data_IF_356724562899
#
_entry.id   IF_356724562899
#
_cell.length_a   1.000
_cell.length_b   1.000
_cell.length_c   1.000
_cell.angle_alpha   90.00
_cell.angle_beta   90.00
_cell.angle_gamma   90.00
#
_symmetry.space_group_name_H-M   'P 1'
#
loop_
_entity.id
_entity.type
_entity.pdbx_description
1 polymer ?
#
# COMPACT_ATOMS: atom_id res chain seq x y z
N UNK A 1 24.97 45.56 11.50
CA UNK A 1 26.01 45.15 10.77
C UNK A 1 25.89 44.38 9.75
N UNK A 2 26.83 44.95 8.63
CA UNK A 2 26.80 44.56 7.47
C UNK A 2 26.97 42.93 7.45
N UNK A 3 25.99 41.99 6.59
CA UNK A 3 25.96 40.59 6.23
C UNK A 3 27.00 40.36 5.28
N UNK A 4 27.95 39.22 5.59
CA UNK A 4 29.01 38.52 4.43
C UNK A 4 28.12 38.86 3.22
N UNK A 5 28.80 38.67 1.68
CA UNK A 5 28.68 39.01 0.78
C UNK A 5 27.57 37.16 0.50
N UNK A 6 28.47 36.28 1.16
CA UNK A 6 28.01 34.94 1.36
C UNK A 6 26.69 34.56 1.86
N UNK A 7 26.46 35.41 2.46
CA UNK A 7 24.69 35.52 3.37
C UNK A 7 23.80 36.00 2.74
N UNK A 8 24.12 37.43 1.94
CA UNK A 8 23.38 38.21 1.28
C UNK A 8 23.00 37.03 0.16
N UNK A 9 23.68 36.20 -0.68
CA UNK A 9 23.62 35.51 -1.91
C UNK A 9 23.38 34.23 -1.51
N UNK A 10 23.23 33.46 -0.48
CA UNK A 10 22.86 31.96 0.07
C UNK A 10 21.64 32.13 1.53
N UNK A 11 21.12 33.45 1.94
CA UNK A 11 20.75 33.34 3.20
C UNK A 11 18.75 33.16 2.66
N UNK A 12 18.12 32.27 2.99
CA UNK A 12 16.83 32.21 3.35
C UNK A 12 16.32 33.36 4.20
N UNK A 13 15.61 33.87 4.08
CA UNK A 13 14.43 34.48 5.27
C UNK A 13 13.01 33.33 5.59
N UNK A 14 13.30 32.64 6.76
CA UNK A 14 12.51 32.11 7.34
C UNK A 14 11.73 32.53 8.48
N UNK A 15 10.20 32.65 8.59
CA UNK A 15 9.54 33.53 9.58
C UNK A 15 9.17 32.49 10.06
N UNK A 16 9.40 32.48 12.02
CA UNK A 16 9.55 31.99 13.31
C UNK A 16 7.61 32.20 13.83
N UNK A 17 6.63 32.34 13.30
CA UNK A 17 5.76 33.43 13.61
C UNK A 17 4.90 32.43 14.59
N UNK A 18 4.86 30.56 14.60
CA UNK A 18 4.13 29.61 15.15
C UNK A 18 5.35 28.79 15.71
N UNK A 19 4.60 28.09 16.91
CA UNK A 19 4.90 27.16 17.49
C UNK A 19 5.25 25.80 16.75
N UNK A 20 4.93 25.80 15.42
CA UNK A 20 5.29 24.73 14.76
C UNK A 20 6.54 23.94 14.22
N UNK A 21 6.92 22.91 14.35
CA UNK A 21 7.94 22.30 13.75
C UNK A 21 8.80 23.55 12.72
N UNK A 22 9.84 23.70 12.62
CA UNK A 22 10.79 24.17 11.96
C UNK A 22 11.75 23.44 10.88
N UNK A 23 11.91 23.50 9.81
CA UNK A 23 12.16 23.32 8.42
C UNK A 23 13.15 24.11 7.57
N UNK A 24 14.52 23.75 7.18
CA UNK A 24 15.27 24.34 6.24
C UNK A 24 15.11 23.90 5.49
N UNK A 25 14.51 25.29 4.28
CA UNK A 25 13.87 24.83 2.90
C UNK A 25 14.37 26.45 1.84
N UNK A 26 14.29 26.07 0.87
CA UNK A 26 14.63 26.82 -0.31
C UNK A 26 13.72 27.67 -0.42
N UNK A 27 13.98 28.84 -1.04
CA UNK A 27 12.70 29.81 -1.57
C UNK A 27 11.59 29.10 -2.07
N UNK A 28 12.18 28.49 -3.54
CA UNK A 28 10.94 27.62 -3.86
C UNK A 28 10.21 26.28 -3.20
N UNK A 29 11.07 26.04 -2.13
CA UNK A 29 10.23 24.88 -1.60
C UNK A 29 9.19 25.27 -0.74
N UNK A 30 9.65 26.36 0.02
CA UNK A 30 8.92 27.47 1.00
C UNK A 30 7.46 27.76 -0.14
N UNK A 31 8.03 28.09 -0.91
CA UNK A 31 6.51 28.49 -2.02
C UNK A 31 5.54 27.26 -2.00
N UNK A 32 6.09 26.27 -2.43
CA UNK A 32 5.24 24.77 -3.00
C UNK A 32 4.86 24.32 -1.40
N UNK A 33 5.26 24.75 -0.10
CA UNK A 33 4.72 24.18 1.45
C UNK A 33 4.07 24.97 1.34
N UNK A 34 3.55 26.54 1.18
CA UNK A 34 2.59 27.17 1.77
C UNK A 34 1.74 27.19 0.66
N UNK A 35 1.88 27.08 -0.57
CA UNK A 35 0.59 26.43 -1.46
C UNK A 35 -0.18 24.94 -1.60
N UNK A 36 0.35 24.23 -0.83
CA UNK A 36 0.23 22.92 -0.01
C UNK A 36 -0.58 22.80 0.94
N UNK A 37 -0.42 23.49 2.18
CA UNK A 37 -1.06 23.56 3.39
C UNK A 37 -2.26 24.91 2.93
N UNK A 38 -2.10 25.66 2.29
CA UNK A 38 -3.15 26.66 2.09
C UNK A 38 -4.56 25.90 1.42
N UNK A 39 -4.52 24.81 0.85
CA UNK A 39 -5.53 24.19 -0.02
C UNK A 39 -5.77 22.36 0.41
N UNK A 40 -4.57 21.70 1.28
CA UNK A 40 -4.53 20.12 1.28
C UNK A 40 -5.57 20.22 2.35
N UNK A 41 -5.87 18.63 2.92
CA UNK A 41 -6.36 18.27 3.73
C UNK A 41 -5.39 16.83 4.23
N UNK A 42 -5.30 16.79 5.52
CA UNK A 42 -4.49 15.64 5.59
C UNK A 42 -5.35 14.83 5.35
N UNK A 43 -4.82 13.60 4.82
CA UNK A 43 -5.39 11.99 4.69
C UNK A 43 -5.81 11.07 5.43
N UNK A 44 -5.39 11.80 6.80
CA UNK A 44 -5.71 10.86 8.56
C UNK A 44 -7.14 11.76 8.60
N UNK A 45 -7.54 13.28 8.34
CA UNK A 45 -8.59 13.52 8.51
C UNK A 45 -9.95 13.28 7.14
N UNK A 46 -9.84 12.40 6.03
CA UNK A 46 -10.53 12.25 5.65
C UNK A 46 -11.31 11.34 5.43
N UNK A 47 -12.86 10.71 5.21
CA UNK A 47 -13.30 9.51 5.11
C UNK A 47 -12.54 8.30 4.40
N UNK A 48 -11.57 7.93 4.97
CA UNK A 48 -11.37 7.02 4.62
C UNK A 48 -10.16 5.98 5.68
N UNK A 49 -10.38 5.13 5.67
CA UNK A 49 -9.57 3.72 5.92
C UNK A 49 -8.05 3.44 6.27
N UNK A 50 -7.17 3.49 6.49
CA UNK A 50 -5.53 3.04 5.67
C UNK A 50 -5.46 1.96 6.59
N UNK A 51 -4.92 0.59 6.20
CA UNK A 51 -4.80 -0.48 6.34
C UNK A 51 -3.36 -1.36 5.79
N UNK A 52 -2.77 -1.83 6.49
CA UNK A 52 -1.66 -2.54 6.42
C UNK A 52 -2.36 -4.19 5.70
N UNK A 53 -1.20 -5.05 5.21
CA UNK A 53 -1.48 -5.89 4.35
C UNK A 53 -1.67 -7.25 5.43
N UNK A 54 -2.50 -8.22 4.71
CA UNK A 54 -1.92 -9.45 5.49
C UNK A 54 -0.79 -9.92 5.97
N UNK A 55 0.19 -10.31 6.98
CA UNK A 55 0.75 -11.53 7.65
C UNK A 55 0.39 -12.73 7.82
N UNK A 56 1.06 -13.60 6.79
CA UNK A 56 0.64 -15.14 7.37
C UNK A 56 1.37 -15.72 8.40
N UNK A 57 3.04 -15.28 8.33
CA UNK A 57 3.74 -15.91 9.76
C UNK A 57 4.38 -16.94 9.06
N UNK A 58 4.06 -17.55 7.77
CA UNK A 58 4.57 -18.91 7.03
C UNK A 58 3.96 -19.00 5.90
N UNK A 59 4.80 -17.90 4.51
CA UNK A 59 3.96 -17.60 3.22
C UNK A 59 3.98 -19.50 2.59
N UNK A 60 4.64 -20.37 2.52
CA UNK A 60 4.73 -21.66 1.87
C UNK A 60 3.29 -22.32 2.31
N UNK A 61 2.70 -22.52 3.36
CA UNK A 61 1.91 -23.06 3.55
C UNK A 61 0.09 -22.30 3.40
N UNK A 62 0.09 -21.05 3.25
CA UNK A 62 -0.80 -19.86 3.32
C UNK A 62 -0.98 -19.65 1.89
N UNK A 63 -0.10 -19.27 1.25
CA UNK A 63 0.11 -18.37 0.13
C UNK A 63 0.56 -19.63 -1.12
N UNK A 64 -1.11 -20.11 -2.35
CA UNK A 64 -0.58 -21.27 -2.79
C UNK A 64 -0.62 -20.74 -4.26
N UNK A 65 -0.25 -21.34 -5.21
CA UNK A 65 -0.61 -21.13 -6.47
C UNK A 65 -1.92 -22.12 -7.50
N UNK A 66 -2.74 -21.67 -8.21
CA UNK A 66 -3.78 -22.12 -9.39
C UNK A 66 -3.70 -23.78 -8.98
N UNK A 67 -2.40 -24.11 -9.32
CA UNK A 67 -2.59 -25.96 -9.32
C UNK A 67 -2.86 -26.32 -7.80
N UNK A 68 -2.15 -25.44 -6.83
CA UNK A 68 -2.47 -26.27 -5.42
C UNK A 68 -3.93 -26.13 -4.98
N UNK A 69 -4.44 -24.81 -4.96
CA UNK A 69 -5.81 -24.63 -4.95
C UNK A 69 -6.93 -25.55 -5.59
N UNK A 70 -6.82 -26.17 -7.03
CA UNK A 70 -7.45 -26.79 -7.55
C UNK A 70 -7.37 -28.49 -6.88
N UNK A 71 -6.23 -28.50 -6.62
CA UNK A 71 -5.91 -29.85 -5.73
C UNK A 71 -7.01 -30.05 -4.41
N UNK A 72 -6.62 -28.73 -3.69
CA UNK A 72 -7.16 -28.75 -2.23
C UNK A 72 -8.81 -28.87 -2.37
N UNK A 73 -9.52 -28.06 -3.38
CA UNK A 73 -10.85 -27.70 -4.05
C UNK A 73 -11.33 -29.65 -4.52
N UNK A 74 -10.34 -30.67 -4.79
CA UNK A 74 -10.66 -31.14 -5.59
C UNK A 74 -10.62 -32.79 -4.40
N UNK A 75 -10.11 -32.63 -3.47
CA UNK A 75 -10.00 -33.49 -2.35
C UNK A 75 -10.91 -33.10 -1.08
N UNK A 76 -11.76 -31.99 -1.19
CA UNK A 76 -13.05 -31.60 -0.51
C UNK A 76 -13.85 -33.19 -0.26
N UNK A 77 -14.53 -33.20 0.59
CA UNK A 77 -15.46 -34.46 0.31
C UNK A 77 -16.62 -34.44 0.41
N UNK A 78 -17.52 -33.47 0.34
CA UNK A 78 -18.53 -32.45 -0.02
C UNK A 78 -18.57 -31.64 -1.13
N UNK A 79 -20.09 -31.60 -1.65
CA UNK A 79 -20.14 -30.34 -2.11
C UNK A 79 -20.08 -29.00 -1.40
N UNK A 80 -20.68 -28.90 -0.34
CA UNK A 80 -20.56 -27.97 1.03
C UNK A 80 -19.49 -27.51 1.32
N UNK A 81 -18.59 -28.16 1.87
CA UNK A 81 -17.39 -28.22 1.87
C UNK A 81 -16.42 -27.42 0.90
N UNK A 82 -16.77 -28.12 -0.33
CA UNK A 82 -15.81 -27.21 -1.65
C UNK A 82 -16.58 -25.70 -1.48
N UNK A 83 -17.63 -25.77 -1.74
CA UNK A 83 -18.44 -24.06 -2.03
C UNK A 83 -17.65 -23.50 -0.67
N UNK A 84 -17.50 -23.50 0.92
CA UNK A 84 -16.71 -22.85 2.12
C UNK A 84 -15.43 -22.72 1.86
N UNK A 85 -14.98 -23.96 1.08
CA UNK A 85 -13.21 -23.92 0.92
C UNK A 85 -12.89 -22.71 -0.26
N UNK A 86 -14.10 -22.89 -1.35
CA UNK A 86 -13.73 -21.86 -2.68
C UNK A 86 -13.64 -20.49 -2.06
N UNK A 87 -14.55 -19.94 -0.71
CA UNK A 87 -14.84 -18.77 -0.42
C UNK A 87 -13.95 -18.34 0.46
N UNK A 88 -12.94 -19.43 1.43
CA UNK A 88 -12.11 -19.07 2.14
C UNK A 88 -10.65 -19.06 1.25
N UNK A 89 -10.76 -19.32 0.69
CA UNK A 89 -9.31 -18.81 -0.22
C UNK A 89 -9.54 -17.99 -1.55
N UNK A 90 -8.63 -16.82 -1.21
CA UNK A 90 -9.11 -15.90 -2.09
C UNK A 90 -7.76 -15.30 -2.57
N UNK A 91 -7.98 -14.65 -3.91
CA UNK A 91 -6.61 -13.81 -4.39
C UNK A 91 -5.71 -13.18 -3.52
N UNK A 92 -4.68 -12.98 -3.91
CA UNK A 92 -3.83 -12.12 -3.25
C UNK A 92 -2.76 -11.60 -3.88
N UNK A 93 -2.66 -10.17 -3.85
CA UNK A 93 -1.42 -9.36 -4.51
C UNK A 93 0.18 -9.37 -3.24
N UNK A 94 1.05 -9.09 -3.63
CA UNK A 94 2.28 -8.98 -3.03
C UNK A 94 2.85 -7.58 -3.42
N UNK A 95 3.90 -7.13 -2.81
CA UNK A 95 3.99 -5.86 -3.16
C UNK A 95 4.73 -5.69 -4.57
N UNK A 96 5.59 -6.77 -5.03
CA UNK A 96 6.05 -6.81 -6.70
C UNK A 96 4.68 -6.61 -7.51
N UNK A 97 3.56 -7.37 -7.59
CA UNK A 97 2.76 -7.19 -7.97
C UNK A 97 1.72 -5.70 -8.32
N UNK A 98 2.06 -5.14 -7.30
CA UNK A 98 1.29 -3.79 -7.62
C UNK A 98 2.25 -2.60 -8.92
N UNK A 99 1.47 -2.35 -9.89
CA UNK A 99 1.86 -1.79 -10.65
C UNK A 99 1.48 -0.07 -10.43
N UNK A 100 1.26 0.91 -11.83
CA UNK A 100 1.11 1.84 -11.44
C UNK A 100 -0.51 1.89 -12.20
N UNK A 101 -1.53 2.72 -11.31
CA UNK A 101 -3.12 2.69 -11.51
C UNK A 101 -3.08 1.11 -11.64
N UNK A 102 -2.73 0.37 -11.76
CA UNK A 102 -2.96 -1.23 -11.91
C UNK A 102 -2.39 -2.38 -11.38
N UNK A 103 -2.75 -3.34 -11.50
CA UNK A 103 -1.68 -4.60 -10.73
C UNK A 103 -1.64 -5.61 -11.51
N UNK A 104 -0.78 -6.86 -11.55
CA UNK A 104 -0.24 -7.73 -12.09
C UNK A 104 -0.43 -9.16 -11.01
N UNK A 105 -1.82 -9.68 -11.09
CA UNK A 105 -2.01 -10.58 -10.56
C UNK A 105 -0.75 -12.08 -10.60
N UNK A 106 -0.26 -12.42 -9.88
CA UNK A 106 0.31 -13.99 -10.62
C UNK A 106 -0.16 -15.06 -9.78
N UNK A 107 -1.84 -15.21 -10.42
CA UNK A 107 -2.21 -16.38 -9.80
C UNK A 107 -2.19 -16.97 -8.38
N UNK A 108 -1.98 -16.19 -7.67
CA UNK A 108 -1.72 -16.31 -6.22
C UNK A 108 -3.05 -16.44 -5.49
N UNK A 109 -3.45 -17.26 -4.73
CA UNK A 109 -4.09 -17.06 -3.42
C UNK A 109 -3.66 -17.32 -1.85
N UNK A 110 -4.74 -16.77 -0.89
CA UNK A 110 -4.28 -16.94 0.31
C UNK A 110 -5.75 -17.90 0.62
N UNK A 111 -5.16 -18.82 2.01
CA UNK A 111 -6.04 -19.51 2.59
C UNK A 111 -6.25 -18.91 3.70
N UNK A 112 -7.57 -17.96 3.51
CA UNK A 112 -7.16 -16.84 4.54
C UNK A 112 -8.49 -16.79 5.70
N UNK A 113 -7.60 -17.74 6.67
CA UNK A 113 -7.95 -18.29 8.03
C UNK A 113 -7.82 -16.83 8.88
N UNK A 114 -8.29 -16.21 8.66
CA UNK A 114 -8.23 -14.85 9.91
C UNK A 114 -8.56 -15.61 11.11
N UNK A 115 -7.83 -15.33 12.58
CA UNK A 115 -8.38 -15.55 13.68
C UNK A 115 -9.70 -14.42 14.04
N UNK A 116 -9.78 -13.55 13.38
CA UNK A 116 -11.41 -12.64 13.92
C UNK A 116 -12.67 -13.54 13.43
N UNK A 117 -12.55 -14.25 12.44
CA UNK A 117 -13.51 -15.34 11.64
C UNK A 117 -13.77 -15.84 12.65
N UNK A 118 -12.59 -16.67 13.12
CA UNK A 118 -13.17 -17.94 14.09
C UNK A 118 -13.29 -19.02 14.09
N UNK A 119 -13.07 -19.16 12.71
CA UNK A 119 -13.20 -20.54 12.08
C UNK A 119 -12.98 -21.70 13.13
N UNK A 120 -13.68 -22.19 12.52
CA UNK A 120 -13.49 -24.23 12.82
C UNK A 120 -13.22 -24.68 11.99
N UNK A 121 -12.04 -25.42 12.09
CA UNK A 121 -10.56 -26.15 10.72
C UNK A 121 -11.46 -27.29 10.61
N UNK A 122 -12.09 -27.96 11.71
CA UNK A 122 -12.90 -29.43 11.81
C UNK A 122 -13.90 -29.35 10.32
N UNK A 123 -14.11 -28.08 9.65
CA UNK A 123 -15.38 -27.95 8.70
C UNK A 123 -14.89 -27.69 7.28
N UNK A 124 -13.37 -27.89 7.52
CA UNK A 124 -12.47 -27.82 6.29
C UNK A 124 -11.26 -29.28 5.85
N UNK A 125 -11.75 -30.36 5.73
CA UNK A 125 -10.97 -31.24 6.37
C UNK A 125 -9.98 -30.74 5.07
N UNK A 126 -9.94 -30.76 3.84
CA UNK A 126 -9.07 -30.25 2.72
C UNK A 126 -8.01 -29.83 2.67
N UNK A 127 -8.76 -28.50 3.82
CA UNK A 127 -7.58 -27.14 4.01
C UNK A 127 -6.67 -27.60 5.23
N UNK A 128 -7.20 -28.74 5.89
CA UNK A 128 -6.78 -28.92 7.11
C UNK A 128 -5.31 -29.66 7.02
N UNK A 129 -5.57 -30.86 5.85
CA UNK A 129 -4.65 -31.90 5.71
C UNK A 129 -3.83 -31.00 4.57
N UNK A 130 -4.03 -30.44 3.75
CA UNK A 130 -2.89 -29.15 3.00
C UNK A 130 -2.02 -28.60 4.18
N UNK A 131 -2.65 -28.00 5.44
CA UNK A 131 -1.52 -27.14 6.23
C UNK A 131 -0.93 -28.40 7.23
N UNK A 132 -1.59 -29.43 7.66
CA UNK A 132 -0.70 -30.24 8.49
C UNK A 132 0.56 -30.94 7.67
N UNK A 133 0.23 -31.04 6.10
CA UNK A 133 1.60 -31.55 5.55
C UNK A 133 2.85 -30.16 5.55
N UNK A 134 2.81 -29.29 5.80
CA UNK A 134 4.22 -28.93 6.40
C UNK A 134 4.36 -28.94 7.92
N UNK A 135 3.61 -29.69 8.82
CA UNK A 135 3.89 -30.23 9.94
C UNK A 135 3.45 -28.80 10.61
N UNK A 136 2.64 -29.16 12.11
CA UNK A 136 1.92 -29.03 13.31
C UNK A 136 2.98 -27.56 13.90
N UNK A 137 4.03 -28.37 14.30
CA UNK A 137 5.05 -27.71 14.93
C UNK A 137 5.80 -26.37 14.08
N UNK A 138 5.81 -26.42 12.85
CA UNK A 138 6.14 -25.27 11.96
C UNK A 138 5.15 -24.17 11.85
N UNK A 139 3.69 -24.31 12.02
CA UNK A 139 2.80 -23.25 11.91
C UNK A 139 1.86 -23.42 13.13
N UNK A 140 2.52 -23.66 14.71
CA UNK A 140 1.65 -23.41 15.54
C UNK A 140 2.47 -22.24 16.00
N UNK A 141 1.97 -21.20 16.84
CA UNK A 141 2.65 -19.90 17.03
C UNK A 141 2.80 -19.71 18.61
N UNK A 142 3.56 -20.79 18.85
CA UNK A 142 4.09 -20.91 19.96
C UNK A 142 5.47 -20.25 20.30
N UNK A 143 6.52 -19.68 19.46
CA UNK A 143 7.74 -19.61 19.36
C UNK A 143 8.61 -20.16 19.87
N UNK A 144 8.33 -21.59 20.03
CA UNK A 144 9.25 -22.99 20.24
C UNK A 144 9.98 -23.37 19.29
N UNK A 145 11.63 -23.63 19.60
CA UNK A 145 12.10 -24.86 18.78
C UNK A 145 12.02 -25.96 18.74
N UNK A 146 11.75 -26.78 17.94
CA UNK A 146 11.96 -28.29 18.09
C UNK A 146 13.03 -28.88 17.34
N UNK A 147 13.27 -30.33 18.50
CA UNK A 147 14.02 -31.48 17.23
C UNK A 147 12.99 -32.25 17.29
N UNK A 148 13.12 -32.69 15.70
CA UNK A 148 12.38 -33.81 15.21
C UNK A 148 13.44 -34.44 14.21
N UNK A 149 13.56 -35.90 14.35
CA UNK A 149 14.19 -36.32 13.16
C UNK A 149 15.83 -35.83 13.14
N UNK A 150 16.36 -35.06 14.21
CA UNK A 150 17.12 -34.50 14.33
C UNK A 150 17.59 -33.06 13.43
N UNK A 151 16.65 -32.48 13.04
CA UNK A 151 16.15 -31.33 12.40
C UNK A 151 15.68 -30.02 13.52
N UNK A 152 16.11 -28.98 13.29
CA UNK A 152 15.51 -27.73 13.64
C UNK A 152 14.65 -27.16 13.46
N UNK A 153 13.14 -27.23 13.63
CA UNK A 153 11.86 -27.07 13.71
C UNK A 153 11.73 -25.78 14.52
N UNK A 154 11.48 -24.84 13.93
CA UNK A 154 11.09 -22.95 14.80
C UNK A 154 9.53 -23.11 14.38
N UNK A 155 8.82 -22.79 15.46
CA UNK A 155 7.38 -22.42 15.29
C UNK A 155 7.23 -20.91 14.96
N UNK A 156 6.38 -21.02 14.39
CA UNK A 156 5.81 -19.24 14.15
C UNK A 156 5.90 -18.41 15.43
N UNK A 157 5.92 -16.91 15.39
CA UNK A 157 6.10 -15.88 16.21
C UNK A 157 4.99 -16.18 17.47
N UNK A 158 5.12 -16.37 18.66
CA UNK A 158 4.18 -16.73 19.41
C UNK A 158 3.21 -15.31 19.41
N UNK A 159 1.84 -16.17 19.75
CA UNK A 159 0.46 -15.36 19.81
C UNK A 159 -0.79 -16.03 19.64
N UNK A 160 -1.86 -15.50 20.59
CA UNK A 160 -3.09 -16.38 20.90
C UNK A 160 -4.05 -17.30 19.74
N UNK A 161 -3.51 -17.57 18.43
CA UNK A 161 -4.02 -17.54 17.36
C UNK A 161 -3.59 -19.02 17.13
N UNK A 162 -4.76 -19.98 16.59
CA UNK A 162 -4.38 -21.40 16.49
C UNK A 162 -3.76 -21.42 15.43
N UNK A 163 -3.31 -22.85 15.64
CA UNK A 163 -2.04 -22.95 14.28
C UNK A 163 -2.43 -22.92 13.04
N UNK A 164 -3.83 -23.53 12.50
CA UNK A 164 -3.83 -22.88 11.19
C UNK A 164 -4.42 -21.69 10.60
N UNK A 165 -4.21 -20.73 11.29
CA UNK A 165 -4.78 -18.95 11.41
C UNK A 165 -3.65 -18.37 11.03
N UNK A 166 -3.84 -17.68 10.12
CA UNK A 166 -2.84 -16.65 10.01
C UNK A 166 -2.53 -15.77 11.37
N UNK A 167 -0.95 -14.68 10.91
CA UNK A 167 -0.72 -13.95 12.17
C UNK A 167 -1.30 -12.97 13.01
N UNK A 168 -1.73 -12.20 11.97
CA UNK A 168 -2.54 -11.15 12.33
C UNK A 168 -3.70 -11.30 12.47
N UNK A 169 -4.59 -10.86 13.77
CA UNK A 169 -5.98 -11.02 13.49
C UNK A 169 -6.75 -10.53 12.54
N UNK A 170 -6.19 -9.47 11.73
CA UNK A 170 -6.83 -9.18 10.18
C UNK A 170 -9.04 -8.54 10.68
N UNK A 171 -9.33 -7.82 11.61
CA UNK A 171 -10.34 -7.25 12.01
C UNK A 171 -11.17 -6.71 10.60
N UNK A 172 -9.85 -6.15 9.67
CA UNK A 172 -10.68 -5.20 8.62
C UNK A 172 -10.73 -5.82 7.20
N UNK A 173 -10.82 -7.07 7.29
CA UNK A 173 -10.46 -8.26 6.12
C UNK A 173 -11.81 -8.18 4.98
N UNK A 174 -12.79 -7.65 5.38
CA UNK A 174 -13.61 -6.85 4.85
C UNK A 174 -14.01 -5.99 3.87
N UNK A 175 -12.89 -4.81 4.28
CA UNK A 175 -12.48 -3.86 3.60
C UNK A 175 -11.45 -4.05 2.13
N UNK A 176 -10.93 -5.03 2.02
CA UNK A 176 -10.42 -5.61 1.10
C UNK A 176 -11.47 -5.68 -0.34
N UNK A 177 -12.57 -6.05 -0.11
CA UNK A 177 -13.78 -6.19 -1.20
C UNK A 177 -14.05 -4.71 -1.54
N UNK A 178 -13.93 -3.70 -0.74
CA UNK A 178 -14.38 -2.61 -1.21
C UNK A 178 -13.54 -1.69 -2.04
N UNK A 179 -13.60 -0.96 -3.43
CA UNK A 179 -13.09 -0.52 -4.18
C UNK A 179 -11.83 0.15 -3.07
N UNK A 180 -10.63 0.39 -3.61
CA UNK A 180 -9.55 0.30 -2.74
C UNK A 180 -8.48 1.28 -3.64
N UNK A 181 -7.41 1.66 -3.23
CA UNK A 181 -6.00 2.17 -3.34
C UNK A 181 -5.01 0.89 -2.93
N UNK A 182 -4.19 0.32 -3.73
CA UNK A 182 -2.81 -0.94 -3.30
C UNK A 182 -1.81 0.02 -3.38
N UNK A 183 -0.67 0.16 -2.32
CA UNK A 183 0.41 0.05 -2.85
C UNK A 183 1.71 -0.66 -1.91
N UNK A 184 2.60 -0.73 -2.39
CA UNK A 184 3.90 -1.46 -2.01
C UNK A 184 4.57 -0.41 -0.71
N UNK A 185 4.71 -1.14 0.63
CA UNK A 185 4.96 -0.82 2.01
C UNK A 185 6.11 0.16 1.47
N UNK A 186 7.40 -1.04 1.08
CA UNK A 186 8.63 -0.58 1.01
C UNK A 186 9.00 -0.60 -0.50
N UNK A 187 10.22 0.55 -1.46
CA UNK A 187 10.16 0.86 -2.62
C UNK A 187 10.76 2.01 -2.73
N UNK A 188 11.83 1.67 -4.09
CA UNK A 188 12.41 2.72 -4.58
C UNK A 188 11.36 3.54 -5.68
N UNK A 189 10.41 2.59 -6.13
CA UNK A 189 9.45 3.44 -7.46
C UNK A 189 7.94 3.33 -6.43
N UNK A 190 7.57 4.48 -6.50
CA UNK A 190 5.80 5.02 -5.98
C UNK A 190 4.91 4.34 -6.84
N UNK A 191 4.25 3.31 -6.68
CA UNK A 191 3.21 2.86 -7.30
C UNK A 191 1.91 2.93 -6.48
N UNK A 192 0.70 3.21 -7.09
CA UNK A 192 -0.79 3.01 -6.44
C UNK A 192 -1.92 2.35 -7.27
N UNK A 193 -1.84 0.87 -6.74
CA UNK A 193 -3.04 0.34 -7.97
C UNK A 193 -4.78 0.93 -7.74
N UNK A 194 -5.70 1.03 -8.17
CA UNK A 194 -6.73 0.61 -8.36
C UNK A 194 -6.72 -0.76 -8.60
N UNK A 195 -8.13 -1.39 -6.98
CA UNK A 195 -8.45 -2.37 -7.32
C UNK A 195 -9.92 -2.39 -6.99
N UNK A 196 -11.09 -3.25 -7.74
CA UNK A 196 -12.41 -3.01 -7.25
C UNK A 196 -12.53 -4.52 -7.31
N UNK A 197 -11.98 -5.44 -7.56
CA UNK A 197 -12.22 -6.66 -7.87
C UNK A 197 -12.16 -7.97 -6.33
N UNK A 198 -12.00 -7.20 -5.29
CA UNK A 198 -11.55 -7.54 -3.75
C UNK A 198 -10.27 -8.81 -3.47
N UNK A 199 -9.30 -8.36 -4.07
CA UNK A 199 -7.79 -8.87 -4.11
C UNK A 199 -7.58 -8.46 -2.68
N UNK A 200 -6.74 -9.01 -1.76
CA UNK A 200 -6.17 -9.16 -0.75
C UNK A 200 -4.66 -8.58 -0.98
N UNK A 201 -3.89 -8.07 0.39
CA UNK A 201 -2.96 -7.80 0.10
C UNK A 201 -1.89 -8.50 0.85
N UNK A 202 -0.83 -8.88 0.53
CA UNK A 202 0.32 -9.31 1.54
C UNK A 202 0.69 -8.34 2.94
N UNK A 203 1.47 -8.36 3.77
CA UNK A 203 2.53 -7.40 4.52
C UNK A 203 3.30 -6.59 3.81
N UNK A 204 3.63 -7.19 2.97
CA UNK A 204 4.69 -6.26 1.98
C UNK A 204 3.56 -4.79 1.36
N UNK A 205 2.53 -4.95 1.50
CA UNK A 205 1.48 -3.66 1.11
C UNK A 205 0.83 -3.15 2.11
N UNK A 206 0.28 -1.90 1.63
CA UNK A 206 -0.98 -0.84 2.51
C UNK A 206 -2.01 -0.78 1.54
N UNK A 207 -3.19 -0.28 1.80
CA UNK A 207 -3.97 -0.13 1.03
C UNK A 207 -5.38 0.85 1.85
N UNK A 208 -5.90 1.28 1.24
CA UNK A 208 -6.72 2.62 1.61
C UNK A 208 -7.99 2.18 1.22
N UNK A 209 -9.27 2.73 1.81
CA UNK A 209 -10.63 2.51 1.04
C UNK A 209 -11.54 3.39 1.60
N UNK A 210 -12.34 3.62 1.35
CA UNK A 210 -13.51 5.19 1.11
C UNK A 210 -13.84 5.90 0.53
N UNK A 211 -14.52 7.08 0.58
CA UNK A 211 -14.84 7.64 -0.57
C UNK A 211 -13.20 8.32 -1.30
N UNK A 212 -14.03 8.46 -2.63
CA UNK A 212 -12.48 9.12 -3.38
C UNK A 212 -11.06 8.68 -4.12
N UNK A 213 -11.21 7.27 -3.76
CA UNK A 213 -10.09 6.56 -4.28
C UNK A 213 -9.77 6.57 -5.72
N UNK A 214 -10.67 6.47 -6.42
CA UNK A 214 -10.15 6.82 -8.03
C UNK A 214 -9.39 8.32 -7.87
N UNK A 215 -10.00 9.60 -7.49
CA UNK A 215 -9.10 10.60 -7.50
C UNK A 215 -7.56 10.25 -6.62
N UNK A 216 -7.74 9.91 -5.16
CA UNK A 216 -6.64 9.55 -5.01
C UNK A 216 -5.82 8.63 -5.76
N UNK A 217 -5.69 7.66 -6.30
CA UNK A 217 -5.01 7.18 -7.09
C UNK A 217 -4.24 8.04 -8.08
N UNK A 218 -5.39 8.97 -8.56
CA UNK A 218 -4.68 9.97 -9.84
C UNK A 218 -3.66 10.69 -9.01
N UNK A 219 -4.27 11.14 -8.18
CA UNK A 219 -3.28 12.29 -7.22
C UNK A 219 -2.16 11.22 -6.66
N UNK A 220 -1.65 10.34 -6.27
CA UNK A 220 -0.67 9.79 -5.51
C UNK A 220 0.03 9.30 -6.49
N UNK A 221 0.00 8.60 -7.73
CA UNK A 221 0.76 8.73 -8.91
C UNK A 221 1.14 9.62 -9.89
N UNK A 222 0.53 11.27 -9.91
CA UNK A 222 1.35 11.99 -10.51
C UNK A 222 2.62 13.01 -9.39
N UNK A 223 3.09 13.59 -10.36
CA UNK A 223 4.21 13.70 -10.05
C UNK A 223 4.33 14.46 -8.86
N UNK A 224 3.22 15.58 -8.51
CA UNK A 224 2.96 16.22 -7.23
C UNK A 224 2.90 15.18 -6.06
N UNK A 225 2.40 13.77 -6.58
CA UNK A 225 2.05 12.93 -5.42
C UNK A 225 3.40 12.40 -4.92
N UNK A 226 4.27 11.73 -5.77
CA UNK A 226 5.39 11.82 -5.48
C UNK A 226 6.18 12.92 -4.94
N UNK A 227 6.21 13.78 -5.57
CA UNK A 227 6.82 15.04 -4.43
C UNK A 227 6.40 14.61 -3.25
N UNK A 228 4.95 14.70 -2.65
CA UNK A 228 4.60 14.27 -1.93
C UNK A 228 5.42 13.87 -0.35
N UNK A 229 5.88 12.84 -1.34
CA UNK A 229 6.77 11.45 -0.11
C UNK A 229 8.27 12.33 -0.13
N UNK A 230 8.84 12.96 -0.91
CA UNK A 230 10.16 13.46 -0.55
C UNK A 230 10.61 13.24 0.55
N UNK A 231 10.07 13.37 1.85
CA UNK A 231 10.79 13.61 3.01
C UNK A 231 10.35 11.75 3.79
N UNK A 232 9.46 11.17 3.30
CA UNK A 232 9.28 9.60 4.08
C UNK A 232 10.64 8.70 4.29
N UNK A 233 10.43 8.32 5.64
CA UNK A 233 11.31 7.46 6.26
C UNK A 233 11.95 6.67 4.86
N UNK A 234 12.98 6.49 4.74
CA UNK A 234 14.37 5.46 3.76
C UNK A 234 14.47 4.45 4.95
N UNK A 235 14.61 2.78 4.13
CA UNK A 235 15.68 2.35 4.71
C UNK A 235 17.01 2.44 4.58
N UNK A 236 17.78 1.66 5.23
CA UNK A 236 19.22 1.40 5.10
C UNK A 236 19.66 1.33 3.59
N UNK A 237 19.13 0.76 2.53
CA UNK A 237 19.08 0.55 1.32
C UNK A 237 18.79 2.20 0.44
N UNK A 238 18.01 2.95 1.01
CA UNK A 238 17.33 3.63 0.33
C UNK A 238 16.02 4.33 -0.53
N UNK A 239 15.69 2.89 0.06
CA UNK A 239 14.13 2.72 -0.69
C UNK A 239 13.18 3.42 0.40
N UNK A 240 11.99 4.22 -0.37
CA UNK A 240 11.17 4.84 0.68
C UNK A 240 10.24 3.98 1.30
N UNK A 241 10.27 4.14 2.50
CA UNK A 241 9.02 3.65 3.56
C UNK A 241 7.56 3.96 3.73
N UNK A 242 6.97 3.81 2.72
CA UNK A 242 4.90 4.17 2.83
C UNK A 242 4.30 3.19 3.95
N UNK A 243 4.71 3.96 4.42
CA UNK A 243 3.50 2.63 5.62
C UNK A 243 2.61 3.57 5.80
N UNK A 244 1.87 3.23 6.75
CA UNK A 244 0.44 4.16 6.93
C UNK A 244 1.08 5.46 7.68
N UNK A 245 1.46 5.21 8.56
CA UNK A 245 1.99 6.74 9.01
C UNK A 245 2.79 7.75 8.28
N UNK A 246 3.23 7.61 6.55
CA UNK A 246 3.60 7.99 6.04
C UNK A 246 2.50 8.74 5.12
N UNK A 247 1.87 8.18 4.67
CA UNK A 247 0.32 8.44 3.78
C UNK A 247 -0.67 9.37 4.56
N UNK A 248 -0.83 9.27 5.88
CA UNK A 248 -1.73 9.46 6.91
C UNK A 248 -1.78 11.41 6.72
N UNK A 249 0.11 11.97 7.13
CA UNK A 249 -0.43 13.71 7.10
C UNK A 249 0.11 14.61 5.87
N UNK A 250 -0.33 13.01 4.41
CA UNK A 250 -0.66 13.67 3.21
C UNK A 250 -1.54 14.87 3.04
N UNK A 251 -0.81 15.97 2.35
CA UNK A 251 -2.05 17.18 2.26
C UNK A 251 -2.66 16.88 0.89
N UNK A 252 -3.51 16.92 0.69
CA UNK A 252 -4.09 16.58 -0.95
C UNK A 252 -5.73 17.23 -0.67
N UNK A 253 -5.88 18.49 -1.77
CA UNK A 253 -7.32 19.19 -1.68
C UNK A 253 -8.53 18.25 -1.97
N UNK A 254 -9.48 18.17 -1.57
CA UNK A 254 -10.65 17.98 -2.07
C UNK A 254 -11.27 18.70 -3.05
N UNK A 255 -10.97 18.22 -4.55
CA UNK A 255 -12.25 18.77 -5.46
C UNK A 255 -13.46 18.59 -6.13
N UNK A 256 -14.68 18.74 -5.29
CA UNK A 256 -15.33 17.48 -6.03
C UNK A 256 -15.61 18.12 -7.98
N UNK A 257 -15.23 19.07 -8.46
CA UNK A 257 -15.82 19.36 -9.87
C UNK A 257 -14.59 18.86 -10.41
N UNK A 258 -13.40 18.26 -9.85
CA UNK A 258 -12.34 17.74 -10.70
C UNK A 258 -12.26 15.95 -10.45
N UNK A 259 -13.13 15.56 -9.17
CA UNK A 259 -13.07 14.64 -8.82
C UNK A 259 -13.84 13.55 -10.39
N UNK A 260 -14.99 13.98 -10.90
CA UNK A 260 -15.42 13.31 -11.93
C UNK A 260 -14.25 13.17 -12.95
N UNK A 261 -13.64 14.38 -13.21
CA UNK A 261 -12.74 14.18 -14.11
C UNK A 261 -11.38 13.50 -14.21
N UNK A 262 -11.42 13.17 -12.66
CA UNK A 262 -9.53 12.43 -12.69
C UNK A 262 -10.01 10.98 -12.81
N UNK A 263 -11.53 10.96 -12.24
CA UNK A 263 -12.53 9.25 -12.66
C UNK A 263 -12.34 8.64 -14.05
N UNK A 264 -12.71 9.58 -15.22
CA UNK A 264 -12.89 9.77 -16.09
C UNK A 264 -11.44 9.32 -16.89
N UNK A 265 -9.94 10.18 -16.52
CA UNK A 265 -8.97 10.16 -16.82
C UNK A 265 -8.37 8.59 -16.27
N UNK A 266 -8.75 8.35 -15.38
CA UNK A 266 -8.49 6.52 -14.82
C UNK A 266 -8.67 5.27 -15.54
N UNK A 267 -10.16 5.59 -15.83
CA UNK A 267 -11.24 4.72 -16.58
C UNK A 267 -9.93 4.56 -17.82
N UNK A 268 -10.07 5.83 -18.79
CA UNK A 268 -9.00 5.89 -19.81
C UNK A 268 -7.92 5.25 -19.85
N UNK A 269 -7.05 5.54 -18.54
CA UNK A 269 -5.52 4.61 -18.51
C UNK A 269 -5.37 3.64 -18.33
N UNK A 270 -6.36 3.15 -17.58
CA UNK A 270 -6.46 1.57 -17.30
C UNK A 270 -7.52 0.54 -18.72
N UNK A 271 -7.85 1.53 -19.64
CA UNK A 271 -8.36 0.95 -20.68
C UNK A 271 -7.61 1.21 -21.92
N UNK A 272 -6.53 1.85 -21.91
CA UNK A 272 -5.42 2.53 -22.84
C UNK A 272 -4.48 2.41 -22.66
N UNK A 273 -3.52 2.58 -21.28
CA UNK A 273 -2.42 3.09 -21.19
C UNK A 273 -1.56 4.27 -22.16
N UNK A 274 -2.18 5.04 -21.81
CA UNK A 274 -2.46 6.31 -22.64
C UNK A 274 -0.89 7.62 -22.07
N UNK A 275 0.11 7.52 -22.35
CA UNK A 275 1.06 8.88 -21.74
C UNK A 275 0.30 10.43 -21.86
N UNK A 276 -0.50 10.29 -23.18
CA UNK A 276 -1.13 11.83 -22.67
C UNK A 276 -2.45 12.08 -21.74
N UNK A 277 -2.83 10.82 -21.40
CA UNK A 277 -4.19 10.78 -20.05
C UNK A 277 -3.03 11.24 -18.68
N UNK A 278 -2.07 10.76 -18.48
CA UNK A 278 -0.79 10.55 -17.85
C UNK A 278 -0.65 12.12 -17.73
N UNK A 279 0.22 12.61 -18.50
CA UNK A 279 0.37 14.24 -19.15
C UNK A 279 -0.76 15.12 -18.11
N UNK A 280 -1.84 14.68 -18.45
CA UNK A 280 -3.27 15.72 -18.50
C UNK A 280 -3.61 15.48 -16.59
N UNK A 281 -3.53 14.31 -16.45
CA UNK A 281 -3.64 14.33 -14.87
C UNK A 281 -2.31 14.81 -13.94
N UNK A 282 -1.28 15.05 -14.32
CA UNK A 282 -0.25 16.10 -13.89
C UNK A 282 -0.29 16.90 -13.60
N UNK A 283 -0.92 17.90 -15.47
CA UNK A 283 -1.54 18.69 -15.68
C UNK A 283 -2.31 19.42 -14.31
N UNK A 284 -3.61 18.36 -14.15
CA UNK A 284 -4.58 18.97 -13.35
C UNK A 284 -4.26 19.24 -11.86
N UNK A 285 -3.05 17.74 -11.37
CA UNK A 285 -2.55 17.31 -10.18
C UNK A 285 -1.88 18.97 -9.70
N UNK A 286 -1.23 19.37 -10.77
CA UNK A 286 -0.90 20.95 -10.16
C UNK A 286 -1.46 22.07 -10.04
N UNK A 287 -2.20 21.99 -10.80
CA UNK A 287 -3.63 23.16 -11.03
C UNK A 287 -4.14 23.13 -9.71
N UNK A 288 -4.79 22.12 -9.15
CA UNK A 288 -5.11 21.71 -7.49
C UNK A 288 -4.71 22.69 -6.48
N UNK A 289 -2.76 23.31 -6.90
CA UNK A 289 -2.20 23.60 -6.11
C UNK A 289 -1.64 25.13 -5.96
N UNK A 290 -2.43 25.45 -7.18
CA UNK A 290 -1.93 26.84 -8.15
C UNK A 290 -0.44 26.97 -7.84
N UNK A 291 0.04 26.21 -8.51
CA UNK A 291 1.34 26.03 -8.95
C UNK A 291 1.61 26.53 -10.03
N UNK A 292 3.01 27.36 -10.05
CA UNK A 292 3.54 28.39 -10.86
C UNK A 292 4.36 27.36 -11.73
N UNK A 293 4.65 28.00 -13.08
CA UNK A 293 5.66 26.98 -14.13
C UNK A 293 6.90 26.82 -13.49
N UNK A 294 7.53 27.60 -12.49
CA UNK A 294 8.66 27.31 -12.06
C UNK A 294 8.69 26.26 -10.54
N UNK A 295 7.85 26.32 -9.82
CA UNK A 295 7.68 25.35 -8.97
C UNK A 295 7.38 23.94 -9.66
N UNK A 296 6.51 24.22 -10.32
CA UNK A 296 6.18 22.93 -11.87
C UNK A 296 7.45 21.74 -11.79
N UNK A 297 8.09 22.80 -12.82
CA UNK A 297 9.77 22.46 -13.07
C UNK A 297 10.87 22.11 -12.18
N UNK A 298 10.54 22.48 -11.17
CA UNK A 298 11.42 22.19 -10.03
C UNK A 298 10.87 20.71 -9.49
N UNK A 299 9.59 20.84 -9.36
CA UNK A 299 8.77 19.05 -9.37
C UNK A 299 9.67 18.36 -9.69
N UNK A 300 9.15 18.41 -10.78
CA UNK A 300 9.16 17.57 -12.12
C UNK A 300 11.02 17.00 -12.03
N UNK A 301 11.64 18.21 -12.39
CA UNK A 301 13.17 17.81 -11.89
C UNK A 301 13.50 16.71 -11.06
N UNK A 302 12.76 17.18 -9.82
CA UNK A 302 13.28 16.64 -8.62
C UNK A 302 12.84 14.99 -8.51
N UNK A 303 11.39 14.54 -8.84
CA UNK A 303 10.83 13.00 -9.35
C UNK A 303 11.43 12.71 -10.36
N UNK A 304 11.66 13.06 -11.62
CA UNK A 304 12.31 12.77 -12.49
C UNK A 304 13.74 12.52 -11.97
N UNK A 305 14.90 12.65 -11.33
CA UNK A 305 16.01 12.79 -10.75
C UNK A 305 16.05 11.64 -9.55
N UNK A 306 14.98 11.77 -8.98
CA UNK A 306 15.13 10.32 -8.35
C UNK A 306 14.34 9.37 -8.64
N UNK A 307 14.07 8.94 -9.90
CA UNK A 307 13.12 7.51 -10.23
C UNK A 307 14.43 7.42 -11.39
N UNK A 308 15.59 8.06 -12.14
CA UNK A 308 16.32 7.94 -12.92
C UNK A 308 17.91 6.78 -11.79
N UNK A 309 18.07 7.46 -10.92
CA UNK A 309 18.90 7.06 -9.99
C UNK A 309 18.29 5.73 -8.70
N UNK A 310 17.85 4.83 -9.96
CA UNK A 310 16.98 3.71 -9.09
C UNK A 310 16.70 2.71 -10.71
#
# INVERSE_FOLDING_TARGET
MKQSVFVQHSGAVCDFSSSDSWVILSPIEQSIKRKIEAVGTPLKDWDIQINYGIKTGYNDAFIIDTEKREAILANCQTEEERKRTAELIRPILRGRDIRRYEYEWADKYLIATFPSRHYDIELYPAVKRHLLSFGKERLEQTGKTYSINGEKIKARKKTHNKWFETQDSISYWEDFMRPKIIWKRIGSILRFSYDTTGNLGLDSTCFATGQHMAYLCCILNSLMGHYMFKDSPKTGTGDLLVSVQAIEPILIPMNKDMECLFENLLEEVLEHRSEETEKEINRLAFKLYDLSPAEINYITDFVTQSQQSQ
#
